data_IF_935692423126
#
_entry.id   IF_935692423126
#
_cell.length_a   1.000
_cell.length_b   1.000
_cell.length_c   1.000
_cell.angle_alpha   90.00
_cell.angle_beta   90.00
_cell.angle_gamma   90.00
#
_symmetry.space_group_name_H-M   'P 1'
#
loop_
_entity.id
_entity.type
_entity.pdbx_description
1 polymer ?
#
# COMPACT_ATOMS: atom_id res chain seq x y z
N UNK A 1 -5.82 -53.90 15.91
CA UNK A 1 -6.74 -54.05 16.83
C UNK A 1 -6.08 -53.38 18.23
N UNK A 2 -4.54 -52.77 18.21
CA UNK A 2 -4.35 -52.29 18.88
C UNK A 2 -3.30 -50.97 19.35
N UNK A 3 -3.65 -49.87 19.42
CA UNK A 3 -2.99 -48.72 19.68
C UNK A 3 -1.98 -48.70 21.09
N UNK A 4 -0.95 -48.18 21.25
CA UNK A 4 -0.28 -48.03 21.90
C UNK A 4 0.10 -46.33 22.12
N UNK A 5 -0.46 -45.28 22.70
CA UNK A 5 0.08 -44.34 22.79
C UNK A 5 1.74 -44.46 24.11
N UNK A 6 2.42 -43.02 23.21
CA UNK A 6 3.62 -42.84 24.45
C UNK A 6 4.60 -42.39 23.21
N UNK A 7 4.40 -40.72 24.11
CA UNK A 7 6.20 -40.31 24.29
C UNK A 7 5.88 -38.93 22.91
N UNK A 8 5.85 -37.48 24.09
CA UNK A 8 7.06 -36.49 23.70
C UNK A 8 7.64 -35.93 22.78
N UNK A 9 7.40 -34.74 22.12
CA UNK A 9 7.62 -33.49 22.47
C UNK A 9 7.90 -32.47 21.05
N UNK A 10 6.62 -31.34 21.13
CA UNK A 10 6.90 -30.24 20.09
C UNK A 10 8.10 -29.18 20.90
N UNK A 11 8.60 -29.10 20.09
CA UNK A 11 9.34 -27.85 19.89
C UNK A 11 10.17 -27.31 18.39
N UNK A 12 9.54 -26.34 17.99
CA UNK A 12 9.83 -25.69 16.89
C UNK A 12 9.22 -24.82 15.87
N UNK A 13 9.07 -23.36 16.45
CA UNK A 13 8.92 -22.72 14.97
C UNK A 13 7.53 -22.42 14.54
N UNK A 14 6.24 -21.86 15.24
CA UNK A 14 5.61 -20.99 14.56
C UNK A 14 5.74 -19.83 15.08
N UNK A 15 5.37 -19.00 13.86
CA UNK A 15 5.33 -17.87 13.66
C UNK A 15 4.58 -16.89 14.67
N UNK A 16 4.94 -15.94 15.76
CA UNK A 16 4.86 -15.36 16.83
C UNK A 16 4.13 -14.22 15.95
N UNK A 17 3.22 -13.91 15.33
CA UNK A 17 2.40 -12.82 14.59
C UNK A 17 2.16 -12.26 16.59
N UNK A 18 2.79 -11.31 16.63
CA UNK A 18 2.02 -10.19 18.00
C UNK A 18 0.41 -10.59 17.90
N UNK A 19 -0.71 -10.74 18.29
CA UNK A 19 -1.81 -10.41 18.21
C UNK A 19 -1.76 -9.03 18.73
N UNK A 20 -2.46 -7.97 18.36
CA UNK A 20 -2.61 -7.03 18.49
C UNK A 20 -3.71 -6.91 20.04
N UNK A 21 -2.79 -6.77 21.10
CA UNK A 21 -3.77 -6.84 22.45
C UNK A 21 -3.90 -5.58 22.64
N UNK A 22 -4.78 -4.86 22.24
CA UNK A 22 -5.61 -3.71 23.04
C UNK A 22 -6.83 -3.43 23.26
N UNK A 23 -7.26 -4.76 23.54
CA UNK A 23 -8.03 -4.65 24.35
C UNK A 23 -7.98 -4.61 26.14
N UNK A 24 -7.90 -3.24 26.38
CA UNK A 24 -7.70 -2.82 27.74
C UNK A 24 -9.04 -3.16 27.96
N UNK A 25 -9.57 -3.90 28.66
CA UNK A 25 -10.59 -4.53 29.71
C UNK A 25 -11.03 -3.34 30.93
N UNK A 26 -11.81 -2.63 30.24
CA UNK A 26 -12.56 -1.86 31.43
C UNK A 26 -12.79 -2.47 32.31
N UNK A 27 -11.77 -2.84 33.67
CA UNK A 27 -12.08 -3.44 34.79
C UNK A 27 -12.05 -2.76 35.84
N UNK A 28 -13.28 -1.99 36.15
CA UNK A 28 -13.88 -1.52 37.13
C UNK A 28 -13.21 -0.57 37.86
N UNK A 29 -13.62 1.00 37.25
CA UNK A 29 -13.82 1.86 37.67
C UNK A 29 -15.13 2.02 38.58
N UNK A 30 -14.80 1.48 39.60
CA UNK A 30 -15.87 1.48 40.74
C UNK A 30 -16.34 3.19 40.73
N UNK A 31 -17.34 3.58 40.30
CA UNK A 31 -18.23 5.25 40.45
C UNK A 31 -18.05 5.34 42.27
N UNK A 32 -17.30 5.87 42.99
CA UNK A 32 -17.52 6.69 43.59
C UNK A 32 -18.76 7.24 44.03
N UNK A 33 -19.22 6.90 45.22
CA UNK A 33 -20.92 7.09 44.98
C UNK A 33 -20.64 8.86 44.87
N UNK A 34 -21.75 9.49 44.61
CA UNK A 34 -22.06 11.13 44.19
C UNK A 34 -21.47 11.35 45.33
N UNK A 35 -20.05 12.11 45.72
CA UNK A 35 -20.40 13.21 47.02
C UNK A 35 -21.42 14.54 46.35
N UNK A 36 -22.30 14.52 47.49
CA UNK A 36 -23.28 15.50 47.31
C UNK A 36 -22.83 16.61 47.45
N UNK A 37 -22.62 17.38 46.43
CA UNK A 37 -22.07 18.69 47.02
C UNK A 37 -20.98 19.21 45.31
N UNK A 38 -20.91 18.39 45.16
CA UNK A 38 -19.58 18.98 43.48
C UNK A 38 -20.55 19.42 42.57
N UNK A 39 -20.39 20.54 42.64
CA UNK A 39 -20.47 21.96 41.76
C UNK A 39 -20.49 21.69 40.39
N UNK A 40 -21.30 21.70 39.51
CA UNK A 40 -20.69 21.39 37.78
C UNK A 40 -19.43 22.19 37.42
N UNK A 41 -18.39 20.84 36.64
CA UNK A 41 -17.31 21.36 36.80
C UNK A 41 -17.46 22.63 35.60
N UNK A 42 -16.85 23.30 36.20
CA UNK A 42 -16.44 24.75 35.87
C UNK A 42 -15.40 24.77 34.53
N UNK A 43 -16.39 24.89 33.26
CA UNK A 43 -14.82 24.77 32.09
C UNK A 43 -14.06 26.06 32.02
N UNK A 44 -13.11 25.53 32.57
CA UNK A 44 -11.91 26.86 32.58
C UNK A 44 -11.86 26.98 31.19
N UNK A 45 -12.82 27.77 30.57
CA UNK A 45 -12.51 28.69 29.35
C UNK A 45 -11.49 29.02 28.99
N UNK A 46 -10.24 29.55 30.08
CA UNK A 46 -8.96 30.02 29.84
C UNK A 46 -8.25 28.99 29.24
N UNK A 47 -8.14 27.79 30.69
CA UNK A 47 -6.75 26.72 29.83
C UNK A 47 -7.22 26.18 28.74
N UNK A 48 -8.52 26.03 27.92
CA UNK A 48 -9.30 25.75 26.90
C UNK A 48 -8.92 26.39 25.88
N UNK A 49 -9.21 27.71 26.05
CA UNK A 49 -8.30 28.88 24.98
C UNK A 49 -7.18 28.87 24.98
N UNK A 50 -5.88 28.72 26.12
CA UNK A 50 -4.50 28.00 25.85
C UNK A 50 -4.14 26.98 25.02
N UNK A 51 -5.19 25.98 25.64
CA UNK A 51 -4.92 24.54 24.57
C UNK A 51 -5.09 24.22 23.38
N UNK A 52 -5.96 25.04 22.79
CA UNK A 52 -6.41 25.15 21.29
C UNK A 52 -6.02 26.41 21.05
N UNK A 53 -5.09 27.32 21.54
CA UNK A 53 -4.01 28.19 20.67
C UNK A 53 -2.60 27.47 20.35
N UNK A 54 -1.94 26.57 21.47
CA UNK A 54 -0.98 26.00 21.59
C UNK A 54 -1.06 24.74 20.47
N UNK A 55 -2.32 24.11 20.17
CA UNK A 55 -2.61 23.50 18.73
C UNK A 55 -2.32 24.09 17.76
N UNK A 56 -3.04 25.38 17.52
CA UNK A 56 -3.20 25.74 16.54
C UNK A 56 -1.53 26.44 15.82
N UNK A 57 -0.78 26.49 17.17
CA UNK A 57 0.67 26.97 17.27
C UNK A 57 1.08 25.76 16.32
N UNK A 58 1.13 24.53 16.91
CA UNK A 58 1.55 23.52 16.47
C UNK A 58 1.01 22.80 14.76
N UNK A 59 0.17 22.98 14.74
CA UNK A 59 -0.42 23.14 13.46
C UNK A 59 0.05 23.60 12.15
N UNK A 60 0.33 25.11 12.62
CA UNK A 60 0.90 26.18 11.83
C UNK A 60 2.47 25.60 11.69
N UNK A 61 3.60 25.43 12.61
CA UNK A 61 4.73 24.73 12.41
C UNK A 61 4.53 23.61 11.69
N UNK A 62 3.95 23.09 12.01
CA UNK A 62 3.81 21.33 11.40
C UNK A 62 3.42 21.77 9.56
N UNK A 63 2.47 22.78 9.03
CA UNK A 63 2.57 23.27 7.78
C UNK A 63 3.80 24.11 7.56
N UNK A 64 3.98 24.78 8.16
CA UNK A 64 5.45 25.49 7.46
C UNK A 64 6.43 24.28 7.48
N UNK A 65 7.17 23.30 8.13
CA UNK A 65 8.01 22.31 7.92
C UNK A 65 7.54 21.84 6.80
N UNK A 66 6.22 21.13 6.58
CA UNK A 66 6.07 20.63 5.39
C UNK A 66 6.04 21.68 4.10
N UNK A 67 5.83 22.45 4.21
CA UNK A 67 6.23 23.63 3.39
C UNK A 67 7.93 23.40 2.61
N UNK A 68 8.65 24.01 3.93
CA UNK A 68 10.37 23.58 4.08
C UNK A 68 10.28 22.64 3.20
N UNK A 69 10.05 21.45 3.59
CA UNK A 69 10.07 19.71 2.85
C UNK A 69 10.15 19.89 1.67
N UNK A 70 9.50 20.91 1.03
CA UNK A 70 8.84 20.46 -0.51
C UNK A 70 7.99 19.47 -0.90
N UNK A 71 7.43 18.76 0.38
CA UNK A 71 6.90 17.54 0.24
C UNK A 71 4.97 18.19 -0.20
N UNK A 72 4.91 17.93 -1.43
CA UNK A 72 3.31 17.51 -1.85
C UNK A 72 2.57 16.31 -1.83
N UNK A 73 1.87 16.04 -0.19
CA UNK A 73 1.30 15.33 -0.08
C UNK A 73 0.23 14.54 -1.04
N UNK A 74 -0.24 15.63 -1.71
CA UNK A 74 -1.55 15.17 -2.68
C UNK A 74 -1.06 14.83 -4.16
N UNK A 75 0.49 15.06 -4.40
CA UNK A 75 0.67 14.99 -5.48
C UNK A 75 1.51 13.25 -5.48
N UNK A 76 1.92 13.29 -4.10
CA UNK A 76 2.41 11.79 -3.38
C UNK A 76 1.51 11.16 -3.80
N UNK A 77 0.39 11.08 -3.13
CA UNK A 77 -0.90 10.02 -3.26
C UNK A 77 -1.87 10.14 -4.74
N UNK A 78 -1.75 10.76 -5.42
CA UNK A 78 -2.24 10.65 -6.23
C UNK A 78 -0.87 10.04 -7.79
N UNK A 79 0.39 9.83 -7.36
CA UNK A 79 1.04 8.99 -7.56
C UNK A 79 1.30 7.43 -7.40
N UNK A 80 1.16 7.29 -6.07
CA UNK A 80 0.87 6.16 -5.61
C UNK A 80 -0.36 5.03 -6.00
N UNK A 81 -1.59 6.21 -5.90
CA UNK A 81 -2.91 5.16 -6.57
C UNK A 81 -3.52 5.52 -7.80
N UNK A 82 -2.76 6.01 -8.79
CA UNK A 82 -3.07 6.43 -10.17
C UNK A 82 -1.88 5.70 -11.00
N UNK A 83 -0.85 6.31 -10.40
CA UNK A 83 0.37 5.80 -11.27
C UNK A 83 1.39 4.98 -11.60
N UNK A 84 1.23 4.03 -10.18
CA UNK A 84 2.03 3.20 -9.78
C UNK A 84 1.37 2.03 -10.34
N UNK A 85 0.25 1.61 -9.94
CA UNK A 85 -0.56 0.26 -10.64
C UNK A 85 -0.25 0.40 -11.94
N UNK A 86 -0.60 1.53 -12.43
CA UNK A 86 -0.86 1.65 -14.06
C UNK A 86 1.18 1.23 -14.78
N UNK A 87 1.78 1.34 -13.99
CA UNK A 87 3.14 1.40 -14.12
C UNK A 87 3.54 -0.37 -13.92
N UNK A 88 3.21 -0.74 -13.08
CA UNK A 88 3.23 -2.63 -12.54
C UNK A 88 3.04 -3.15 -13.69
N UNK A 89 1.62 -2.94 -13.84
CA UNK A 89 1.19 -3.50 -15.00
C UNK A 89 2.14 -3.29 -16.57
N UNK A 90 2.31 -2.09 -16.59
CA UNK A 90 3.19 -2.39 -18.04
C UNK A 90 4.75 -3.05 -17.41
N UNK A 91 5.39 -3.05 -16.41
CA UNK A 91 6.30 -3.77 -16.23
C UNK A 91 5.78 -5.47 -16.36
N UNK A 92 5.10 -5.57 -15.77
CA UNK A 92 4.75 -7.20 -15.98
C UNK A 92 4.35 -7.67 -17.44
N UNK A 93 3.88 -6.79 -18.05
CA UNK A 93 3.44 -6.84 -19.81
C UNK A 93 5.12 -7.29 -20.51
N UNK A 94 5.78 -6.26 -19.84
CA UNK A 94 7.14 -6.26 -20.40
C UNK A 94 7.76 -7.43 -19.99
N UNK A 95 7.84 -7.94 -18.90
CA UNK A 95 8.42 -9.32 -18.13
C UNK A 95 7.99 -10.37 -19.07
N UNK A 96 6.28 -10.28 -19.00
CA UNK A 96 6.02 -11.39 -19.89
C UNK A 96 6.59 -11.82 -21.98
N UNK A 97 6.28 -10.51 -22.14
CA UNK A 97 7.18 -10.71 -23.67
C UNK A 97 8.46 -10.94 -23.62
N UNK A 98 9.47 -10.96 -22.48
CA UNK A 98 10.99 -11.41 -22.62
C UNK A 98 10.48 -13.00 -22.45
N UNK A 99 9.77 -13.58 -21.43
CA UNK A 99 9.89 -15.02 -21.17
C UNK A 99 9.05 -15.83 -22.32
N UNK A 100 8.06 -14.93 -23.15
CA UNK A 100 7.46 -15.71 -24.64
C UNK A 100 8.22 -15.84 -25.51
N UNK A 101 9.61 -14.45 -25.51
CA UNK A 101 10.35 -14.19 -26.76
C UNK A 101 11.65 -15.66 -26.08
N UNK A 102 12.12 -15.92 -25.33
CA UNK A 102 12.72 -16.77 -24.53
C UNK A 102 11.88 -18.15 -25.37
N UNK A 103 11.08 -18.54 -24.71
CA UNK A 103 10.31 -19.65 -25.08
C UNK A 103 10.37 -19.92 -26.78
N UNK A 104 9.86 -18.57 -27.87
CA UNK A 104 9.76 -18.70 -29.27
C UNK A 104 11.15 -19.12 -29.85
N UNK A 105 12.03 -18.95 -28.85
CA UNK A 105 13.41 -18.91 -29.40
C UNK A 105 14.10 -19.86 -28.60
N UNK A 106 13.60 -20.74 -27.83
CA UNK A 106 13.64 -22.34 -27.72
C UNK A 106 12.92 -23.11 -28.26
N UNK A 107 11.50 -22.63 -28.57
CA UNK A 107 10.74 -23.76 -29.54
C UNK A 107 11.49 -23.82 -31.31
N UNK A 108 12.13 -22.85 -31.63
CA UNK A 108 12.38 -22.97 -32.98
C UNK A 108 13.83 -23.52 -32.67
N UNK A 109 14.37 -23.95 -32.01
CA UNK A 109 15.30 -24.69 -31.66
C UNK A 109 15.58 -26.03 -31.60
N UNK A 110 14.16 -26.39 -31.23
CA UNK A 110 14.00 -27.92 -30.70
C UNK A 110 13.58 -28.03 -32.14
N UNK A 111 12.00 -28.20 -32.38
CA UNK A 111 11.88 -28.78 -33.57
C UNK A 111 10.68 -28.17 -34.66
N UNK A 112 11.00 -27.87 -35.69
CA UNK A 112 10.32 -27.19 -37.32
C UNK A 112 9.07 -27.36 -36.98
N UNK A 113 8.87 -28.78 -36.95
CA UNK A 113 7.47 -29.20 -36.85
C UNK A 113 6.25 -28.48 -35.91
N UNK A 114 6.84 -27.87 -34.63
CA UNK A 114 5.95 -27.00 -34.02
C UNK A 114 6.17 -25.70 -34.15
N UNK A 115 5.77 -25.46 -35.93
CA UNK A 115 5.70 -24.15 -37.06
C UNK A 115 4.37 -23.32 -36.34
N UNK A 116 3.25 -23.86 -35.86
CA UNK A 116 1.98 -23.44 -35.18
C UNK A 116 2.30 -23.01 -34.15
N UNK A 117 2.75 -23.60 -32.77
CA UNK A 117 3.01 -23.11 -31.47
C UNK A 117 3.90 -22.22 -31.48
N UNK A 118 4.97 -22.04 -32.77
CA UNK A 118 5.98 -20.97 -32.59
C UNK A 118 5.23 -19.38 -33.22
N UNK A 119 4.46 -19.64 -34.35
CA UNK A 119 3.90 -18.65 -34.61
C UNK A 119 2.85 -17.68 -33.61
N UNK A 120 2.14 -18.92 -32.88
CA UNK A 120 0.79 -18.58 -31.98
C UNK A 120 1.53 -18.12 -30.95
N UNK A 121 3.31 -18.24 -30.47
CA UNK A 121 3.99 -17.18 -29.28
C UNK A 121 4.32 -16.38 -30.20
N UNK A 122 5.09 -16.03 -31.12
CA UNK A 122 5.19 -14.67 -31.71
C UNK A 122 3.67 -13.64 -31.72
N UNK A 123 2.73 -14.40 -32.26
CA UNK A 123 1.70 -12.89 -32.46
C UNK A 123 1.13 -12.78 -31.00
N UNK A 124 1.14 -13.98 -29.98
CA UNK A 124 0.86 -13.43 -28.21
C UNK A 124 2.55 -12.60 -27.88
N UNK A 125 3.75 -12.39 -28.70
CA UNK A 125 4.56 -11.42 -27.87
C UNK A 125 3.69 -9.89 -28.77
N UNK A 126 3.62 -10.14 -29.95
CA UNK A 126 2.85 -8.96 -30.74
C UNK A 126 1.52 -8.13 -29.59
N UNK A 127 0.79 -9.19 -29.42
CA UNK A 127 -0.23 -8.70 -28.75
C UNK A 127 0.10 -7.94 -27.17
N UNK A 128 0.87 -8.48 -27.14
CA UNK A 128 1.19 -7.94 -25.50
C UNK A 128 2.21 -6.79 -25.67
N UNK A 129 3.05 -6.56 -26.74
CA UNK A 129 3.50 -5.25 -27.15
C UNK A 129 2.86 -4.14 -27.51
N UNK A 130 1.48 -4.20 -28.25
CA UNK A 130 0.61 -3.45 -28.54
C UNK A 130 -0.20 -2.72 -27.39
N UNK A 131 -0.35 -4.01 -26.69
CA UNK A 131 -0.80 -3.66 -25.39
C UNK A 131 0.34 -2.94 -24.10
N UNK A 132 1.13 -3.17 -24.61
CA UNK A 132 2.25 -2.08 -23.44
C UNK A 132 2.27 -0.59 -23.73
N UNK A 133 1.81 -0.41 -25.77
CA UNK A 133 2.12 0.57 -25.82
C UNK A 133 0.54 1.34 -25.37
N UNK A 134 -0.17 1.02 -25.14
CA UNK A 134 -1.68 1.53 -24.94
C UNK A 134 -1.43 1.50 -23.46
N UNK A 135 -1.03 1.01 -22.36
CA UNK A 135 -0.71 0.86 -21.10
C UNK A 135 0.27 2.72 -21.15
N UNK A 136 1.09 2.26 -21.27
CA UNK A 136 2.57 3.50 -21.66
C UNK A 136 1.90 4.80 -22.09
N UNK A 137 0.93 4.91 -23.09
CA UNK A 137 0.13 6.32 -23.41
C UNK A 137 -0.63 6.99 -22.30
N UNK A 138 -1.02 5.48 -21.66
CA UNK A 138 -2.13 5.96 -20.06
C UNK A 138 -1.48 6.66 -19.02
N UNK A 139 0.08 5.88 -19.05
CA UNK A 139 1.44 6.13 -17.28
C UNK A 139 1.22 7.75 -18.60
N UNK A 140 2.04 7.81 -19.03
CA UNK A 140 2.54 8.81 -19.96
C UNK A 140 0.89 10.35 -19.97
N UNK A 141 -0.42 9.65 -20.16
CA UNK A 141 -1.07 11.15 -19.75
C UNK A 141 -1.11 11.33 -18.29
N UNK A 142 -1.63 10.23 -17.76
CA UNK A 142 -1.74 10.16 -16.16
C UNK A 142 -0.45 10.90 -15.07
N UNK A 143 0.88 10.67 -15.65
CA UNK A 143 2.18 11.34 -15.30
C UNK A 143 2.14 12.93 -15.67
N UNK A 144 1.17 13.56 -16.87
CA UNK A 144 1.45 14.67 -17.40
C UNK A 144 0.35 15.36 -16.66
N UNK A 145 -0.72 14.81 -16.43
CA UNK A 145 -2.14 15.44 -15.56
C UNK A 145 -1.49 15.49 -14.19
N UNK A 146 -0.72 14.99 -13.19
CA UNK A 146 -0.36 14.71 -12.03
C UNK A 146 0.99 15.69 -11.77
N UNK A 147 1.75 16.02 -12.99
CA UNK A 147 2.63 16.99 -12.92
C UNK A 147 2.05 18.52 -12.00
N UNK A 148 2.79 19.06 -11.15
CA UNK A 148 2.41 20.67 -10.79
C UNK A 148 2.79 21.12 -12.13
N UNK A 149 1.27 21.89 -12.90
CA UNK A 149 1.44 22.91 -13.55
C UNK A 149 2.43 24.47 -12.82
N UNK A 150 3.15 24.53 -13.87
CA UNK A 150 4.05 26.25 -13.21
C UNK A 150 3.44 27.42 -13.13
N UNK A 151 3.13 27.84 -11.69
CA UNK A 151 2.84 29.20 -11.73
C UNK A 151 3.60 29.70 -13.15
N UNK A 152 2.31 30.68 -13.97
CA UNK A 152 2.81 31.85 -14.75
C UNK A 152 2.87 32.98 -13.67
#
# INVERSE_FOLDING_TARGET
>A
MTRQDGGQTGAGGGQNIPAIVGQEIIAGSEVPPPIVGQAPSQIDVQSELARILATITSVNDIRAQIIRLGLNPSLRFAVETEVVPVLNILTALATAADFYSVAAFNMSNINFAKSHEIRKTLELIYDITDLSEDVFEVVKKLTLATLPKAPY
#
